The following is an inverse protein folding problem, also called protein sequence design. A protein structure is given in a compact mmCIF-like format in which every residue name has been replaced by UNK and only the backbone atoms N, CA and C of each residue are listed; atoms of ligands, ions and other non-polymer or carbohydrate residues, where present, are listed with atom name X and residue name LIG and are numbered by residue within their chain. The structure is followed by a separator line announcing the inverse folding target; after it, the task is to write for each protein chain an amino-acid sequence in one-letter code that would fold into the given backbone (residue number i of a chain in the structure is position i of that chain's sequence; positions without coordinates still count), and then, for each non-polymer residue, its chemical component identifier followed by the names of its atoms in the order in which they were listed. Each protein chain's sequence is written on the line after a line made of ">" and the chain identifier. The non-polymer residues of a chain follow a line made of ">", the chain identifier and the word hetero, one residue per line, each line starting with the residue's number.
data_IF_793212897496
#
_entry.id   IF_793212897496
#
_cell.length_a   1.000
_cell.length_b   1.000
_cell.length_c   1.000
_cell.angle_alpha   90.00
_cell.angle_beta   90.00
_cell.angle_gamma   90.00
#
_symmetry.space_group_name_H-M   'P 1'
#
loop_
_entity.id
_entity.type
_entity.pdbx_description
1 polymer ?
#
# COMPACT_ATOMS: atom_id res chain seq x y z
N UNK A 1 -7.56 22.53 12.88
CA UNK A 1 -7.63 22.06 11.53
C UNK A 1 -5.90 22.33 10.61
N UNK A 2 -5.30 21.78 10.15
CA UNK A 2 -4.23 21.87 9.40
C UNK A 2 -4.88 22.12 8.12
N UNK A 3 -3.82 23.06 7.49
CA UNK A 3 -4.20 24.09 6.11
C UNK A 3 -3.73 23.13 5.48
N UNK A 4 -4.12 22.92 4.08
CA UNK A 4 -3.78 22.40 2.54
C UNK A 4 -2.41 23.00 2.78
N UNK A 5 -2.22 24.68 2.85
CA UNK A 5 -0.91 24.95 2.86
C UNK A 5 0.12 24.31 4.03
N UNK A 6 -0.32 23.90 5.24
CA UNK A 6 0.85 23.50 5.41
C UNK A 6 0.99 21.99 5.20
N UNK A 7 0.49 21.39 4.88
CA UNK A 7 0.86 20.19 4.31
C UNK A 7 1.88 20.06 3.15
N UNK A 8 1.40 20.94 2.14
CA UNK A 8 2.58 21.61 1.02
C UNK A 8 3.82 22.19 1.50
N UNK A 9 3.57 22.70 2.43
CA UNK A 9 4.83 23.51 2.99
C UNK A 9 5.78 22.35 3.86
N UNK A 10 5.56 21.24 4.24
CA UNK A 10 5.67 20.18 4.98
C UNK A 10 6.15 19.37 3.70
N UNK A 11 5.50 19.15 2.78
CA UNK A 11 6.24 18.50 1.53
C UNK A 11 7.15 18.99 1.15
N UNK A 12 7.05 20.33 0.76
CA UNK A 12 8.14 21.05 0.16
C UNK A 12 9.90 21.11 1.44
N UNK A 13 9.75 21.41 2.33
CA UNK A 13 10.72 21.27 3.18
C UNK A 13 10.91 19.69 3.24
N UNK A 14 10.45 18.78 3.38
CA UNK A 14 10.59 17.06 3.46
C UNK A 14 11.57 17.29 1.45
N UNK A 15 11.10 17.46 0.87
CA UNK A 15 11.89 17.11 -0.61
C UNK A 15 13.07 18.40 -0.52
N UNK A 16 12.93 18.80 -0.09
CA UNK A 16 14.39 20.03 0.15
C UNK A 16 15.82 19.10 0.55
N UNK A 17 15.09 18.44 2.09
CA UNK A 17 15.96 17.93 3.06
C UNK A 17 16.23 16.67 2.30
N UNK A 18 15.41 15.75 1.59
CA UNK A 18 15.49 14.39 1.01
C UNK A 18 16.64 14.93 -0.65
N UNK A 19 16.66 16.34 -1.07
CA UNK A 19 17.62 16.41 -2.48
C UNK A 19 18.95 16.78 -1.69
N UNK A 20 18.95 17.22 -0.79
CA UNK A 20 20.38 17.57 0.43
C UNK A 20 20.79 16.30 0.30
N UNK A 21 20.08 14.92 0.92
CA UNK A 21 20.34 13.63 1.15
C UNK A 21 21.45 13.12 -0.02
N UNK A 22 20.38 13.25 -0.65
CA UNK A 22 20.74 12.29 -1.67
C UNK A 22 22.09 13.21 -2.86
N UNK A 23 22.53 14.43 -2.50
CA UNK A 23 23.73 15.00 -2.58
C UNK A 23 25.11 14.73 -2.30
N UNK A 24 24.45 14.94 -1.31
CA UNK A 24 26.05 14.73 0.14
C UNK A 24 26.06 12.96 0.08
N UNK A 25 25.54 12.30 -0.32
CA UNK A 25 25.74 10.75 -0.19
C UNK A 25 25.95 10.73 -1.88
N UNK A 26 25.95 11.33 -2.64
CA UNK A 26 26.74 11.22 -3.97
C UNK A 26 28.25 12.02 -3.91
N UNK A 27 28.33 12.95 -3.24
CA UNK A 27 29.21 13.59 -2.92
C UNK A 27 30.44 12.58 -2.08
N UNK A 28 30.07 11.91 -1.06
CA UNK A 28 30.88 10.83 -0.21
C UNK A 28 31.19 9.84 -1.04
N UNK A 29 30.12 9.53 -2.22
CA UNK A 29 30.54 8.14 -2.90
C UNK A 29 31.53 7.99 -3.79
N UNK A 30 31.81 9.58 -4.53
CA UNK A 30 32.76 10.02 -5.12
C UNK A 30 33.70 10.10 -4.49
N UNK A 31 34.08 10.19 -3.30
CA UNK A 31 35.04 10.60 -2.48
C UNK A 31 36.02 9.26 -1.96
N UNK A 32 34.89 8.57 -1.61
CA UNK A 32 35.48 6.99 -1.30
C UNK A 32 35.84 7.07 -2.48
N UNK A 33 35.07 6.54 -3.91
CA UNK A 33 36.08 6.01 -5.15
C UNK A 33 37.29 6.80 -5.18
N UNK A 34 37.56 8.12 -5.28
CA UNK A 34 38.98 8.49 -5.37
C UNK A 34 39.81 7.97 -4.44
N UNK A 35 39.55 7.80 -3.27
CA UNK A 35 40.04 7.09 -1.98
C UNK A 35 40.52 5.62 -2.13
N UNK A 36 40.24 5.10 -2.72
CA UNK A 36 40.25 3.51 -3.01
C UNK A 36 41.26 3.58 -4.31
N UNK A 37 40.77 4.35 -5.39
CA UNK A 37 41.77 4.80 -6.57
C UNK A 37 43.54 5.18 -6.02
N UNK A 38 43.37 6.09 -4.77
CA UNK A 38 44.66 6.21 -4.95
C UNK A 38 45.16 5.15 -3.44
N UNK A 39 44.45 4.09 -2.99
CA UNK A 39 45.03 3.59 -1.80
C UNK A 39 45.49 2.34 -2.73
N UNK A 40 45.13 1.95 -3.81
CA UNK A 40 45.63 1.15 -5.07
C UNK A 40 46.98 1.46 -5.28
N UNK A 41 47.42 2.92 -5.44
CA UNK A 41 48.57 3.18 -5.84
C UNK A 41 49.53 3.30 -4.59
N UNK A 42 48.82 3.69 -3.64
CA UNK A 42 50.08 3.27 -2.34
C UNK A 42 50.20 1.52 -2.16
N UNK A 43 49.56 0.90 -2.03
CA UNK A 43 49.13 -0.57 -2.25
C UNK A 43 51.03 -0.79 -2.71
N UNK A 44 51.05 0.04 -4.45
CA UNK A 44 52.16 -0.41 -5.32
C UNK A 44 53.35 0.50 -4.44
N UNK A 45 53.42 1.55 -4.07
CA UNK A 45 54.27 2.50 -4.04
C UNK A 45 55.09 2.54 -2.67
N UNK A 46 54.20 2.42 -1.34
CA UNK A 46 54.31 2.53 -0.18
C UNK A 46 53.21 1.78 0.68
N UNK A 47 53.60 -0.07 0.74
CA UNK A 47 52.42 -0.64 1.33
C UNK A 47 52.76 -0.36 2.68
N UNK A 48 53.71 -0.01 3.30
CA UNK A 48 53.66 0.40 5.13
C UNK A 48 52.62 1.67 5.31
N UNK A 49 52.19 2.46 4.51
CA UNK A 49 50.99 3.62 4.54
C UNK A 49 49.30 3.10 4.81
N UNK A 50 49.26 2.08 3.98
CA UNK A 50 47.74 1.37 3.84
C UNK A 50 46.88 1.21 4.82
N UNK A 51 47.30 1.06 6.14
CA UNK A 51 46.71 1.30 7.44
C UNK A 51 45.77 3.14 7.24
N UNK A 52 46.55 4.01 7.03
CA UNK A 52 46.16 5.18 7.26
C UNK A 52 44.92 5.37 6.17
N UNK A 53 45.14 5.20 5.13
CA UNK A 53 43.96 5.04 3.95
C UNK A 53 43.05 4.06 4.22
N UNK A 54 43.41 3.05 4.88
CA UNK A 54 41.97 2.34 5.17
C UNK A 54 41.18 3.14 6.07
N UNK A 55 41.85 3.47 7.55
CA UNK A 55 41.04 4.24 8.33
C UNK A 55 40.27 5.50 7.53
N UNK A 56 40.60 6.61 6.69
CA UNK A 56 40.27 7.34 6.25
C UNK A 56 39.07 7.05 5.08
N UNK A 57 38.86 5.97 4.42
CA UNK A 57 38.08 5.27 3.50
C UNK A 57 36.78 4.72 4.59
N UNK A 58 37.09 4.32 5.99
CA UNK A 58 36.22 4.11 6.79
C UNK A 58 35.55 4.92 7.29
N UNK A 59 36.21 6.30 7.38
CA UNK A 59 35.50 7.31 7.77
C UNK A 59 34.81 8.00 7.08
N UNK A 60 34.74 7.71 5.88
CA UNK A 60 34.00 7.87 4.68
C UNK A 60 32.67 7.40 4.64
N UNK A 61 32.80 5.58 5.05
CA UNK A 61 31.74 4.56 5.38
C UNK A 61 30.92 5.40 6.51
N UNK A 62 31.45 5.43 7.30
CA UNK A 62 30.88 5.71 8.43
C UNK A 62 30.43 7.03 8.25
N UNK A 63 30.39 7.68 7.43
CA UNK A 63 29.98 9.35 7.17
C UNK A 63 28.30 8.62 6.43
N UNK A 64 29.07 8.08 5.67
CA UNK A 64 27.52 7.41 4.72
C UNK A 64 26.68 6.46 5.11
N UNK A 65 26.91 5.93 6.19
CA UNK A 65 26.07 4.92 7.08
C UNK A 65 25.27 5.95 8.04
N UNK A 66 25.86 6.83 9.04
CA UNK A 66 25.22 8.08 9.41
C UNK A 66 23.55 8.25 8.70
N UNK A 67 24.23 9.07 7.48
CA UNK A 67 23.38 9.88 6.98
C UNK A 67 22.00 9.01 6.08
N UNK A 68 22.09 7.39 5.72
CA UNK A 68 21.33 6.76 5.76
C UNK A 68 20.63 6.02 7.21
N UNK A 69 20.98 6.04 7.78
CA UNK A 69 20.44 6.17 8.95
C UNK A 69 19.39 7.12 9.92
N UNK A 70 19.94 8.43 9.31
CA UNK A 70 18.89 9.72 9.67
C UNK A 70 17.72 9.50 8.35
N UNK A 71 18.42 8.62 7.60
CA UNK A 71 17.16 8.84 6.37
C UNK A 71 15.64 7.29 6.44
N UNK A 72 16.34 6.79 7.50
CA UNK A 72 15.25 5.24 7.97
C UNK A 72 13.61 6.00 8.81
N UNK A 73 13.80 6.88 9.31
CA UNK A 73 12.74 7.54 9.87
C UNK A 73 11.69 8.23 8.82
N UNK A 74 12.38 8.78 7.79
CA UNK A 74 11.82 9.45 6.96
C UNK A 74 10.83 8.30 5.76
N UNK A 75 11.85 7.09 5.46
CA UNK A 75 11.13 6.38 4.52
C UNK A 75 10.17 5.28 5.06
N UNK A 76 10.33 5.44 6.15
CA UNK A 76 9.14 4.82 7.30
C UNK A 76 7.71 5.75 6.84
N UNK A 77 7.82 6.60 7.31
CA UNK A 77 6.58 7.69 7.01
C UNK A 77 6.20 7.51 5.84
N UNK A 78 7.15 7.58 4.78
CA UNK A 78 6.16 7.71 3.21
C UNK A 78 6.05 5.67 3.27
N UNK A 79 6.56 4.85 3.46
CA UNK A 79 5.94 3.66 3.64
C UNK A 79 4.51 3.64 4.54
N UNK A 80 4.32 4.17 5.50
CA UNK A 80 3.50 4.34 6.18
C UNK A 80 2.24 4.81 5.33
N UNK A 81 2.35 6.53 4.48
CA UNK A 81 2.03 7.33 3.90
C UNK A 81 1.45 6.42 2.68
N UNK A 82 2.25 5.47 2.33
CA UNK A 82 1.45 4.61 1.37
C UNK A 82 0.49 4.47 1.52
N UNK A 83 0.59 3.07 2.41
CA UNK A 83 -0.08 2.05 2.85
C UNK A 83 -1.33 2.34 3.38
N UNK A 84 -1.39 3.41 4.00
CA UNK A 84 -2.88 4.50 4.35
C UNK A 84 -3.85 4.86 3.10
N UNK A 85 -2.50 5.41 2.11
CA UNK A 85 -3.68 5.82 0.62
C UNK A 85 -4.08 4.24 0.30
N UNK A 86 -3.54 3.34 -0.04
CA UNK A 86 -4.20 2.03 -0.54
C UNK A 86 -5.17 1.46 0.30
N UNK A 87 -4.99 1.68 1.66
CA UNK A 87 -6.46 1.20 2.50
C UNK A 87 -7.15 2.45 2.25
N UNK A 88 -7.36 3.79 1.96
CA UNK A 88 -8.48 4.71 1.65
C UNK A 88 -8.69 4.11 0.26
N UNK A 89 -8.44 3.76 -0.68
CA UNK A 89 -8.34 3.45 -2.14
C UNK A 89 -9.40 2.33 -1.80
N UNK A 90 -8.49 1.44 -1.31
CA UNK A 90 -9.61 -0.55 -1.27
C UNK A 90 -11.23 0.23 -0.53
N UNK A 91 -11.11 0.77 0.91
CA UNK A 91 -12.41 1.45 1.54
C UNK A 91 -13.65 1.92 0.46
N UNK A 92 -12.73 3.22 -0.38
CA UNK A 92 -13.81 3.58 -1.68
C UNK A 92 -14.60 2.63 -2.36
N UNK A 93 -13.76 1.87 -2.81
CA UNK A 93 -13.64 0.80 -3.67
C UNK A 93 -15.08 -0.63 -3.70
N UNK A 94 -15.03 -1.02 -1.86
CA UNK A 94 -15.61 -1.51 -1.17
C UNK A 94 -16.79 -0.52 -0.83
N UNK A 95 -17.24 0.08 -0.74
CA UNK A 95 -18.46 1.28 -0.35
C UNK A 95 -18.65 1.33 -1.83
N UNK A 96 -18.41 1.78 -2.66
CA UNK A 96 -19.22 1.19 -4.24
C UNK A 96 -19.53 0.23 -4.35
N UNK A 97 -18.50 -0.94 -4.63
CA UNK A 97 -18.89 -2.21 -4.35
C UNK A 97 -20.45 -2.70 -3.61
N UNK A 98 -20.94 -2.32 -2.51
CA UNK A 98 -21.44 -2.28 -1.66
C UNK A 98 -23.00 -1.13 -2.43
N UNK A 99 -22.54 -0.17 -2.81
CA UNK A 99 -24.16 0.68 -3.14
C UNK A 99 -24.65 -0.21 -4.44
N UNK A 100 -23.66 -0.73 -5.70
CA UNK A 100 -23.86 -1.19 -7.00
C UNK A 100 -25.00 -2.45 -6.42
N UNK A 101 -24.05 -3.22 -5.28
CA UNK A 101 -24.91 -4.64 -5.23
C UNK A 101 -26.42 -4.28 -4.11
N UNK A 102 -26.23 -3.31 -3.31
CA UNK A 102 -27.65 -2.99 -2.62
C UNK A 102 -28.35 -2.38 -3.97
N UNK A 103 -28.19 -1.73 -4.91
CA UNK A 103 -29.13 -0.79 -6.21
C UNK A 103 -30.00 -2.35 -6.95
N UNK A 104 -28.51 -3.36 -7.02
CA UNK A 104 -29.24 -4.90 -7.63
C UNK A 104 -30.27 -5.44 -6.71
N UNK A 105 -29.89 -5.44 -5.50
CA UNK A 105 -31.16 -6.38 -4.52
C UNK A 105 -32.41 -5.07 -4.60
N UNK A 106 -32.13 -3.83 -4.29
CA UNK A 106 -33.46 -3.00 -4.45
C UNK A 106 -34.22 -3.50 -6.21
N UNK A 107 -33.55 -3.55 -7.07
CA UNK A 107 -34.50 -3.66 -8.46
C UNK A 107 -35.08 -5.11 -8.69
N UNK A 108 -34.24 -6.00 -7.95
CA UNK A 108 -35.20 -7.03 -8.11
C UNK A 108 -36.19 -7.22 -6.77
N UNK A 109 -35.92 -6.90 -5.48
CA UNK A 109 -37.16 -6.33 -4.88
C UNK A 109 -38.50 -5.87 -5.24
N UNK A 110 -37.97 -4.79 -6.50
CA UNK A 110 -39.26 -4.10 -6.75
C UNK A 110 -40.02 -5.07 -7.92
N UNK A 111 -39.01 -5.76 -8.92
CA UNK A 111 -39.65 -6.75 -9.83
C UNK A 111 -39.90 -7.73 -9.33
N UNK A 112 -39.97 -8.47 -8.26
CA UNK A 112 -40.64 -9.49 -6.66
C UNK A 112 -41.93 -9.05 -6.68
N UNK A 113 -41.87 -7.40 -5.82
CA UNK A 113 -43.27 -6.94 -5.80
C UNK A 113 -44.44 -6.82 -6.59
N UNK A 114 -43.66 -6.11 -7.63
CA UNK A 114 -44.37 -6.16 -9.29
C UNK A 114 -45.46 -6.96 -9.60
N UNK A 115 -44.79 -8.01 -9.49
CA UNK A 115 -44.72 -9.63 -10.01
C UNK A 115 -46.22 -9.77 -9.04
N UNK A 116 -45.76 -9.78 -7.49
CA UNK A 116 -46.87 -10.25 -6.52
C UNK A 116 -47.99 -9.17 -6.64
N UNK A 117 -47.77 -8.09 -6.97
CA UNK A 117 -48.87 -6.96 -7.32
C UNK A 117 -50.19 -7.32 -8.12
N UNK A 118 -49.04 -7.64 -9.59
CA UNK A 118 -50.10 -8.08 -10.88
C UNK A 118 -50.50 -9.06 -10.29
N UNK A 119 -50.16 -10.45 -9.66
CA UNK A 119 -50.95 -11.55 -9.16
C UNK A 119 -52.29 -11.22 -8.08
N UNK A 120 -52.11 -10.32 -7.56
CA UNK A 120 -53.43 -9.89 -6.75
C UNK A 120 -54.84 -9.20 -7.02
N UNK A 121 -54.08 -8.37 -8.55
CA UNK A 121 -54.97 -7.60 -9.59
C UNK A 121 -55.64 -8.94 -9.99
N UNK A 122 -55.13 -10.33 -10.57
CA UNK A 122 -56.12 -11.65 -11.23
C UNK A 122 -56.65 -12.34 -9.91
N UNK A 123 -56.72 -11.98 -8.76
CA UNK A 123 -57.61 -12.42 -7.65
C UNK A 123 -59.08 -12.21 -7.25
N UNK A 124 -59.86 -11.60 -8.42
CA UNK A 124 -61.28 -11.70 -8.45
C UNK A 124 -61.66 -12.51 -9.49
N UNK A 125 -60.97 -13.93 -10.18
CA UNK A 125 -62.82 -14.75 -10.56
C UNK A 125 -62.39 -15.68 -9.65
N UNK A 126 -63.57 -16.07 -8.73
CA UNK A 126 -63.93 -17.59 -7.86
C UNK A 126 -63.79 -18.94 -9.05
N UNK A 127 -62.94 -19.22 -8.29
CA UNK A 127 -62.59 -20.65 -8.96
C UNK A 127 -62.06 -22.05 -7.25
N UNK A 128 -62.67 -22.34 -6.56
CA UNK A 128 -61.77 -23.64 -6.09
C UNK A 128 -61.12 -24.97 -6.69
N UNK A 129 -59.87 -25.09 -6.93
CA UNK A 129 -59.61 -26.47 -6.99
C UNK A 129 -57.70 -26.70 -6.81
N UNK A 130 -56.79 -27.12 -6.45
CA UNK A 130 -56.95 -28.46 -5.40
C UNK A 130 -55.51 -28.90 -4.81
N UNK A 131 -55.81 -29.34 -4.23
CA UNK A 131 -54.09 -29.74 -3.42
C UNK A 131 -52.88 -30.16 -4.11
N UNK A 132 -52.21 -29.46 -4.04
CA UNK A 132 -50.61 -30.37 -4.56
C UNK A 132 -50.06 -29.23 -5.53
N UNK A 133 -48.73 -28.81 -4.58
CA UNK A 133 -47.64 -29.38 -4.92
C UNK A 133 -46.62 -28.37 -4.06
N UNK A 134 -45.83 -28.63 -2.73
CA UNK A 134 -44.91 -28.26 -2.25
C UNK A 134 -43.43 -26.83 -2.65
N UNK A 135 -43.70 -25.55 -2.10
CA UNK A 135 -42.32 -24.95 -1.94
C UNK A 135 -41.20 -26.13 -2.39
N UNK A 136 -40.45 -25.63 -3.34
CA UNK A 136 -39.06 -25.97 -3.79
C UNK A 136 -38.30 -24.96 -4.36
N UNK A 137 -37.86 -24.13 -3.89
CA UNK A 137 -36.55 -23.97 -4.63
C UNK A 137 -36.06 -22.85 -3.37
N UNK A 138 -35.97 -22.95 -1.91
CA UNK A 138 -35.08 -22.79 -1.12
C UNK A 138 -33.81 -23.21 -1.24
N UNK A 139 -32.81 -23.06 -2.18
CA UNK A 139 -31.49 -23.55 -2.12
C UNK A 139 -30.59 -23.12 -3.66
N UNK A 140 -30.26 -21.48 -3.77
CA UNK A 140 -28.92 -21.46 -4.11
C UNK A 140 -28.78 -19.76 -3.49
N UNK A 141 -28.31 -19.92 -2.67
CA UNK A 141 -27.54 -19.21 -1.63
C UNK A 141 -25.98 -19.69 -1.84
N UNK A 142 -25.54 -18.92 -2.93
CA UNK A 142 -23.98 -18.73 -3.18
C UNK A 142 -23.38 -18.76 -2.02
N UNK A 143 -22.56 -19.11 -1.49
CA UNK A 143 -21.34 -19.28 0.17
C UNK A 143 -20.59 -17.89 -0.81
N UNK A 144 -20.53 -16.73 0.35
CA UNK A 144 -19.46 -15.99 0.16
C UNK A 144 -18.33 -16.67 0.47
N UNK A 145 -17.62 -16.54 -1.12
CA UNK A 145 -16.31 -17.06 -0.39
C UNK A 145 -15.28 -16.23 0.01
N UNK A 146 -15.39 -16.59 1.38
CA UNK A 146 -14.32 -16.35 2.42
C UNK A 146 -13.13 -16.74 2.11
N UNK A 147 -12.34 -16.03 1.06
CA UNK A 147 -11.11 -16.00 0.79
C UNK A 147 -10.02 -15.04 1.87
N UNK A 148 -10.42 -15.59 2.98
CA UNK A 148 -9.10 -14.46 3.91
C UNK A 148 -7.89 -15.24 3.23
N UNK A 149 -7.12 -14.39 2.20
CA UNK A 149 -5.77 -14.56 1.91
C UNK A 149 -5.23 -13.87 2.85
N UNK A 150 -4.20 -15.23 3.74
CA UNK A 150 -3.84 -15.26 4.45
C UNK A 150 -1.94 -14.31 3.88
N UNK A 151 -2.27 -13.06 4.10
CA UNK A 151 -0.58 -12.53 3.84
C UNK A 151 -0.50 -11.94 5.13
N UNK A 152 0.06 -12.81 6.25
CA UNK A 152 1.18 -12.59 6.92
C UNK A 152 2.40 -12.20 6.47
N UNK A 153 2.87 -10.69 7.00
CA UNK A 153 4.08 -10.62 7.44
C UNK A 153 4.83 -11.25 6.49
N UNK A 154 5.57 -10.98 5.46
CA UNK A 154 6.88 -11.40 4.62
C UNK A 154 7.51 -10.48 4.28
N UNK A 155 7.63 -9.01 4.79
CA UNK A 155 8.66 -7.97 4.38
C UNK A 155 9.74 -7.23 5.66
N UNK A 156 9.67 -8.07 6.45
CA UNK A 156 10.99 -8.20 7.71
C UNK A 156 12.26 -8.26 7.72
N UNK A 157 12.25 -9.30 6.58
CA UNK A 157 13.37 -10.27 6.61
C UNK A 157 14.19 -9.40 4.72
N UNK A 158 14.78 -8.35 5.15
CA UNK A 158 16.22 -8.30 3.63
C UNK A 158 16.57 -7.32 4.04
N UNK A 159 17.49 -6.84 5.48
CA UNK A 159 18.46 -5.47 5.20
C UNK A 159 19.41 -6.10 7.28
N UNK A 160 20.19 -6.86 6.76
CA UNK A 160 21.36 -7.22 8.25
C UNK A 160 22.37 -6.88 7.44
#
# INVERSE_FOLDING_TARGET
>A
MFSLDDLENLSKSHLLATADYKKELRSLNRELSFQFLKFSDVLVERPSQYARRVEDMGLILRNMHHLLNSLRPHQARSTIIHLLELQIERRKKAVEDIRRKREEVRQLLQKSLSAVHGHMSDGQDGRMMDGGMAVALADHVSRPNNEIENYGFSAAQTYR
#
